data_IF_484237823386
#
_entry.id   IF_484237823386
#
_cell.length_a   1.000
_cell.length_b   1.000
_cell.length_c   1.000
_cell.angle_alpha   90.00
_cell.angle_beta   90.00
_cell.angle_gamma   90.00
#
_symmetry.space_group_name_H-M   'P 1'
#
loop_
_entity.id
_entity.type
_entity.pdbx_description
1 polymer ?
#
# COMPACT_ATOMS: atom_id res chain seq x y z
N UNK A 1 4.58 3.87 16.31
CA UNK A 1 4.62 2.46 15.95
C UNK A 1 4.77 2.44 14.69
N UNK A 2 4.89 1.80 13.84
CA UNK A 2 4.98 2.24 12.56
C UNK A 2 4.61 1.02 11.82
N UNK A 3 3.88 1.23 10.23
CA UNK A 3 3.42 0.45 9.75
C UNK A 3 3.70 0.31 8.14
N UNK A 4 4.16 -0.56 7.69
CA UNK A 4 4.49 -0.86 6.38
C UNK A 4 3.17 -1.50 5.49
N UNK A 5 1.78 -0.55 4.50
CA UNK A 5 1.13 -1.27 4.25
C UNK A 5 1.25 -1.63 2.52
N UNK A 6 1.09 -2.38 1.86
CA UNK A 6 0.91 -2.37 0.66
C UNK A 6 -0.37 -2.48 -0.27
N UNK A 7 -1.40 -1.61 -1.14
CA UNK A 7 -2.25 -1.13 -1.13
C UNK A 7 -2.40 -2.21 -2.61
N UNK A 8 -3.58 -2.19 -3.32
CA UNK A 8 -3.62 -3.00 -4.81
C UNK A 8 -4.00 -1.63 -5.33
N UNK A 9 -3.20 -1.06 -6.44
CA UNK A 9 -3.46 -0.18 -6.99
C UNK A 9 -3.92 -0.59 -8.41
N UNK A 10 -4.94 0.07 -8.29
CA UNK A 10 -5.71 -0.20 -9.87
C UNK A 10 -5.95 1.36 -10.33
N UNK A 11 -4.43 0.86 -11.28
CA UNK A 11 -4.13 1.95 -12.80
C UNK A 11 -5.43 2.01 -13.82
N UNK A 12 -5.98 3.12 -14.04
CA UNK A 12 -7.01 3.18 -14.58
C UNK A 12 -6.32 3.50 -16.81
N UNK A 13 -7.11 2.77 -17.78
CA UNK A 13 -6.40 2.74 -18.87
C UNK A 13 -5.28 3.71 -19.39
N UNK A 14 -5.26 5.09 -18.86
CA UNK A 14 -4.31 6.08 -18.74
C UNK A 14 -3.31 5.78 -18.58
N UNK A 15 -3.02 4.89 -17.23
CA UNK A 15 -1.39 4.74 -16.40
C UNK A 15 -1.37 5.74 -15.45
N UNK A 16 -2.49 6.78 -15.44
CA UNK A 16 -2.89 7.47 -14.34
C UNK A 16 -3.50 6.94 -13.16
N UNK A 17 -2.27 7.43 -11.88
CA UNK A 17 -3.32 6.95 -10.52
C UNK A 17 -4.39 7.49 -10.34
N UNK A 18 -4.80 6.46 -10.61
CA UNK A 18 -7.02 6.58 -10.24
C UNK A 18 -7.25 6.43 -8.70
N UNK A 19 -6.66 6.32 -8.05
CA UNK A 19 -6.91 6.56 -6.50
C UNK A 19 -5.92 6.92 -5.35
N UNK A 20 -6.16 7.58 -4.64
CA UNK A 20 -5.38 7.98 -3.50
C UNK A 20 -5.55 6.70 -1.97
N UNK A 21 -4.72 6.08 -2.41
CA UNK A 21 -5.03 5.11 -0.73
C UNK A 21 -5.25 5.03 0.60
N UNK A 22 -4.68 6.59 0.91
CA UNK A 22 -5.10 7.19 2.31
C UNK A 22 -6.06 6.97 2.31
N UNK A 23 -6.91 7.92 1.76
CA UNK A 23 -8.59 8.34 1.82
C UNK A 23 -9.44 7.12 1.87
N UNK A 24 -9.23 5.91 1.55
CA UNK A 24 -9.66 5.02 2.21
C UNK A 24 -9.73 4.12 3.16
N UNK A 25 -8.71 4.74 4.04
CA UNK A 25 -8.54 4.52 5.55
C UNK A 25 -9.22 5.90 6.11
N UNK A 26 -9.42 6.88 6.07
CA UNK A 26 -9.90 8.23 6.59
C UNK A 26 -11.14 7.89 6.85
N UNK A 27 -12.26 6.93 5.99
CA UNK A 27 -13.77 6.90 6.73
C UNK A 27 -14.02 6.12 7.83
N UNK A 28 -12.58 5.30 8.07
CA UNK A 28 -12.47 4.00 9.09
C UNK A 28 -11.81 4.59 10.63
N UNK A 29 -10.70 5.60 10.35
CA UNK A 29 -9.83 5.88 10.85
C UNK A 29 -10.35 7.38 11.93
N UNK A 30 -9.79 7.41 12.64
CA UNK A 30 -10.14 8.86 13.50
C UNK A 30 -8.46 9.87 13.39
N UNK A 31 -8.62 10.67 12.73
CA UNK A 31 -7.66 11.61 12.38
C UNK A 31 -7.00 11.75 13.59
N UNK A 32 -6.78 11.07 14.68
CA UNK A 32 -5.68 10.86 15.75
C UNK A 32 -5.10 9.22 15.47
N UNK A 33 -5.67 8.69 15.05
CA UNK A 33 -4.77 7.54 14.62
C UNK A 33 -3.63 7.30 14.24
N UNK A 34 -3.33 7.83 12.51
CA UNK A 34 -2.60 8.32 11.85
C UNK A 34 -1.67 9.59 12.39
N UNK A 35 -0.77 9.27 12.66
CA UNK A 35 0.24 10.79 12.86
C UNK A 35 0.94 10.74 11.51
N UNK A 36 0.98 10.24 11.13
CA UNK A 36 2.15 10.62 9.57
C UNK A 36 1.61 9.35 9.44
N UNK A 37 1.87 9.66 7.25
CA UNK A 37 1.53 8.46 6.00
C UNK A 37 2.77 9.37 5.14
N UNK A 38 3.49 8.53 4.47
CA UNK A 38 4.80 8.32 3.28
C UNK A 38 4.71 7.22 2.17
N UNK A 39 4.47 8.23 1.37
CA UNK A 39 4.46 6.92 0.09
C UNK A 39 5.92 6.66 -0.06
N UNK A 40 6.64 5.31 0.49
CA UNK A 40 7.82 4.73 0.03
C UNK A 40 8.11 4.22 -1.28
N UNK A 41 6.99 3.82 -2.25
CA UNK A 41 6.83 3.43 -3.95
C UNK A 41 5.86 2.23 -4.51
N UNK A 42 6.63 2.20 -5.12
CA UNK A 42 5.36 1.03 -6.28
C UNK A 42 6.07 -0.05 -6.57
N UNK A 43 5.71 -1.32 -6.59
CA UNK A 43 6.20 -2.91 -6.42
C UNK A 43 5.22 -2.97 -8.25
N UNK A 44 5.85 -2.49 -9.83
CA UNK A 44 5.36 -3.02 -10.35
C UNK A 44 5.33 -4.63 -10.77
N UNK A 45 4.62 -5.17 -10.99
CA UNK A 45 4.93 -6.44 -11.36
C UNK A 45 6.04 -6.47 -12.43
N UNK A 46 7.33 -7.21 -11.91
CA UNK A 46 8.43 -7.89 -12.87
C UNK A 46 7.87 -8.12 -14.08
N UNK A 47 7.54 -7.20 -14.87
CA UNK A 47 7.31 -8.20 -16.23
C UNK A 47 8.72 -8.69 -16.81
N UNK A 48 8.43 -10.03 -16.50
CA UNK A 48 9.91 -10.93 -17.17
C UNK A 48 9.44 -11.26 -18.28
N UNK A 49 9.94 -10.63 -19.13
CA UNK A 49 9.54 -10.60 -20.36
C UNK A 49 10.24 -12.33 -20.90
N UNK A 50 8.60 -13.31 -20.99
CA UNK A 50 8.89 -14.66 -21.55
C UNK A 50 8.52 -13.88 -23.09
N UNK A 51 9.77 -13.46 -23.82
CA UNK A 51 9.54 -13.41 -25.54
C UNK A 51 9.18 -14.24 -25.89
N UNK A 52 7.98 -14.41 -26.19
CA UNK A 52 7.24 -15.17 -27.12
C UNK A 52 5.79 -14.31 -27.32
N UNK A 53 6.29 -13.88 -28.68
CA UNK A 53 4.52 -14.21 -29.22
C UNK A 53 3.29 -13.69 -28.83
N UNK A 54 1.99 -12.77 -28.74
CA UNK A 54 1.14 -12.50 -28.46
C UNK A 54 0.68 -11.36 -28.85
N UNK A 55 0.26 -10.55 -29.90
CA UNK A 55 -0.37 -9.55 -30.06
C UNK A 55 -1.93 -9.96 -29.66
N UNK A 56 -2.12 -9.77 -28.69
CA UNK A 56 -3.75 -9.72 -28.27
C UNK A 56 -3.72 -8.96 -26.93
N UNK A 57 -4.49 -7.60 -27.25
CA UNK A 57 -5.19 -6.65 -26.24
C UNK A 57 -4.69 -6.48 -24.71
N UNK A 58 -3.78 -5.54 -24.77
CA UNK A 58 -3.29 -4.38 -23.82
C UNK A 58 -3.99 -3.72 -22.30
N UNK A 59 -4.93 -4.43 -22.51
CA UNK A 59 -5.84 -4.41 -21.74
C UNK A 59 -5.97 -5.42 -20.07
N UNK A 60 -5.00 -5.74 -20.21
CA UNK A 60 -4.27 -6.21 -19.07
C UNK A 60 -3.42 -5.50 -17.88
N UNK A 61 -5.20 -5.28 -17.32
CA UNK A 61 -4.29 -4.31 -15.99
C UNK A 61 -2.86 -4.52 -15.20
N UNK A 62 -1.97 -3.66 -15.33
CA UNK A 62 -1.02 -3.93 -14.90
C UNK A 62 -0.89 -3.82 -13.41
N UNK A 63 -1.29 -4.51 -12.42
CA UNK A 63 -2.03 -4.33 -11.58
C UNK A 63 -0.22 -3.85 -10.38
N UNK A 64 -0.36 -2.86 -10.64
CA UNK A 64 0.98 -2.53 -9.73
C UNK A 64 0.19 -2.32 -7.92
N UNK A 65 1.33 -2.66 -7.07
CA UNK A 65 0.96 -2.40 -5.88
C UNK A 65 1.90 -1.04 -5.64
N UNK A 66 1.13 -0.29 -4.61
CA UNK A 66 1.27 1.05 -3.87
C UNK A 66 2.11 0.54 -2.10
N UNK A 67 3.07 0.78 -2.32
CA UNK A 67 3.88 0.59 -0.39
C UNK A 67 3.70 2.19 -0.27
N UNK A 68 3.18 2.10 1.51
CA UNK A 68 2.65 2.60 2.18
C UNK A 68 3.44 2.61 3.18
N UNK A 69 4.35 3.68 4.05
CA UNK A 69 4.61 3.48 5.56
C UNK A 69 3.77 4.52 6.21
N UNK A 70 3.05 4.09 7.73
CA UNK A 70 2.08 4.94 8.82
C UNK A 70 2.80 4.80 9.64
N UNK A 71 2.41 6.12 10.29
CA UNK A 71 3.20 6.33 11.63
C UNK A 71 2.03 6.16 12.49
N UNK A 72 1.69 5.26 13.44
CA UNK A 72 0.45 4.83 14.06
C UNK A 72 0.60 5.40 15.67
N UNK A 73 -0.27 6.44 16.18
CA UNK A 73 -0.45 6.68 17.56
C UNK A 73 -0.53 5.51 18.38
N UNK A 74 0.15 5.39 19.84
CA UNK A 74 0.19 4.74 20.77
C UNK A 74 -0.64 4.16 21.23
N UNK A 75 -1.17 2.66 21.14
CA UNK A 75 -2.22 2.81 21.85
C UNK A 75 -3.56 2.09 20.15
N UNK A 76 -3.60 2.78 19.43
CA UNK A 76 -4.28 2.88 17.97
C UNK A 76 -4.13 1.74 17.24
N UNK A 77 -3.29 1.09 17.68
CA UNK A 77 -2.52 -0.16 16.43
C UNK A 77 -3.60 -1.09 15.94
N UNK A 78 -4.30 -1.55 17.05
CA UNK A 78 -5.69 -2.54 16.68
C UNK A 78 -6.45 -1.76 15.99
N UNK A 79 -6.87 -0.92 15.82
CA UNK A 79 -7.93 0.23 15.27
C UNK A 79 -7.65 0.42 13.83
N UNK A 80 -5.82 0.77 13.74
CA UNK A 80 -5.14 0.58 12.33
C UNK A 80 -5.58 -0.44 11.82
N UNK A 81 -4.76 -1.41 12.30
CA UNK A 81 -5.18 -2.81 11.68
C UNK A 81 -6.63 -3.48 11.10
N UNK A 82 -7.95 -2.96 12.25
CA UNK A 82 -8.97 -3.22 11.78
C UNK A 82 -9.55 -2.35 10.16
N UNK A 83 -8.91 -1.09 10.40
CA UNK A 83 -9.55 -0.32 9.43
C UNK A 83 -8.86 -0.92 8.02
N UNK A 84 -7.40 -1.23 7.52
CA UNK A 84 -6.75 -2.15 6.92
C UNK A 84 -7.00 -3.52 6.34
N UNK A 85 -8.55 -4.11 6.93
CA UNK A 85 -8.77 -4.77 7.09
C UNK A 85 -10.55 -5.13 6.60
N UNK A 86 -10.78 -3.93 6.91
CA UNK A 86 -12.03 -3.58 6.96
C UNK A 86 -12.11 -2.78 4.75
N UNK A 87 -11.01 -2.41 4.70
CA UNK A 87 -10.32 -1.72 3.82
C UNK A 87 -10.82 -2.15 2.22
N UNK A 88 -10.18 -3.28 2.19
CA UNK A 88 -10.38 -4.19 1.13
C UNK A 88 -9.27 -4.18 0.19
N UNK A 89 -8.74 -3.16 0.23
CA UNK A 89 -7.84 -2.78 -1.00
C UNK A 89 -6.35 -3.32 -0.37
N UNK A 90 -6.29 -3.48 0.76
CA UNK A 90 -4.69 -3.57 1.53
C UNK A 90 -4.64 -5.18 1.19
N UNK A 91 -3.74 -5.37 0.33
CA UNK A 91 -3.07 -6.62 -0.04
C UNK A 91 -2.05 -7.06 1.51
N UNK A 92 -1.55 -6.59 2.18
CA UNK A 92 -0.45 -6.82 3.02
C UNK A 92 0.35 -5.62 3.72
N UNK A 93 0.24 -5.73 4.97
CA UNK A 93 0.73 -4.80 6.37
C UNK A 93 1.44 -5.30 7.00
N UNK A 94 2.75 -5.42 7.46
CA UNK A 94 3.66 -5.38 8.16
C UNK A 94 3.98 -4.44 9.12
N UNK A 95 4.05 -4.87 10.57
CA UNK A 95 4.22 -3.77 11.63
C UNK A 95 6.18 -3.95 11.14
N UNK A 96 6.68 -2.42 10.90
CA UNK A 96 7.97 -1.94 11.19
C UNK A 96 8.45 -1.70 12.16
N UNK A 97 8.73 -2.86 13.01
CA UNK A 97 10.09 -2.56 14.05
C UNK A 97 10.78 -1.71 13.91
N UNK A 98 10.89 -0.48 14.67
CA UNK A 98 11.91 0.70 14.76
C UNK A 98 13.23 -0.56 15.14
N UNK A 99 13.81 -0.82 13.86
CA UNK A 99 15.33 -1.30 14.10
C UNK A 99 15.94 -0.49 14.51
N UNK A 100 16.40 -0.99 16.05
CA UNK A 100 16.98 -0.31 17.26
C UNK A 100 18.66 -0.43 16.44
N UNK A 101 19.22 0.04 15.85
CA UNK A 101 20.33 0.19 15.04
C UNK A 101 21.62 -1.28 16.03
N UNK A 102 21.60 -1.94 15.76
CA UNK A 102 22.66 -2.74 16.51
C UNK A 102 23.95 -1.93 16.67
N UNK A 103 24.24 -0.69 17.41
CA UNK A 103 25.20 -0.02 17.68
C UNK A 103 26.91 -0.87 17.58
N UNK A 104 27.87 -1.07 16.30
CA UNK A 104 28.54 -1.76 16.01
C UNK A 104 29.41 -0.77 15.91
#
# INVERSE_FOLDING_TARGET
MKYRVVFRERSDRAGERADDPPSFLEPELDDETVLDSVFVGRTQPDALHSSDSIEEDDDFLSLGAEIWEYDIAEGKDEDFKAALRNSGMVMEFEPMQEEDEPAS
#
